data_IF_810773676093
#
_entry.id   IF_810773676093
#
_cell.length_a   1.000
_cell.length_b   1.000
_cell.length_c   1.000
_cell.angle_alpha   90.00
_cell.angle_beta   90.00
_cell.angle_gamma   90.00
#
_symmetry.space_group_name_H-M   'P 1'
#
loop_
_entity.id
_entity.type
_entity.pdbx_description
1 polymer ?
#
# COMPACT_ATOMS: atom_id res chain seq x y z
N UNK A 1 17.03 10.23 -5.99
CA UNK A 1 15.26 9.78 -6.00
C UNK A 1 14.92 10.85 -7.04
N UNK A 2 14.15 10.24 -7.85
CA UNK A 2 13.27 10.91 -8.57
C UNK A 2 12.13 11.15 -8.16
N UNK A 3 11.31 11.66 -7.15
CA UNK A 3 10.40 12.34 -6.67
C UNK A 3 10.33 13.71 -7.55
N UNK A 4 8.86 13.56 -8.12
CA UNK A 4 8.82 14.76 -8.79
C UNK A 4 7.31 15.28 -8.25
N UNK A 5 7.17 16.32 -8.44
CA UNK A 5 6.07 17.66 -8.30
C UNK A 5 5.21 16.79 -8.96
N UNK A 6 3.92 16.43 -9.20
CA UNK A 6 2.99 16.25 -9.83
C UNK A 6 1.09 16.89 -8.99
N UNK A 7 0.82 17.66 -9.52
CA UNK A 7 -0.42 18.74 -9.12
C UNK A 7 0.41 18.79 -8.23
N UNK A 8 -1.01 18.37 -6.96
CA UNK A 8 -0.80 19.10 -5.96
C UNK A 8 -0.17 17.63 -4.94
N UNK A 9 0.42 16.67 -5.34
CA UNK A 9 1.51 15.93 -5.03
C UNK A 9 2.88 15.68 -5.45
N UNK A 10 3.21 14.82 -5.05
CA UNK A 10 4.61 14.24 -5.68
C UNK A 10 4.25 12.88 -5.85
N UNK A 11 5.07 12.30 -6.69
CA UNK A 11 5.30 10.79 -7.32
C UNK A 11 6.32 10.35 -7.79
N UNK A 12 7.22 9.18 -7.22
CA UNK A 12 8.05 8.84 -7.45
C UNK A 12 7.94 8.08 -8.83
N UNK A 13 8.95 8.67 -9.65
CA UNK A 13 8.75 7.93 -11.30
C UNK A 13 10.19 6.82 -11.29
N UNK A 14 9.92 5.72 -10.76
CA UNK A 14 10.17 4.46 -10.49
C UNK A 14 9.87 3.18 -11.14
N UNK A 15 10.07 2.22 -12.08
CA UNK A 15 9.60 0.71 -12.43
C UNK A 15 9.84 -0.02 -11.75
N UNK A 16 8.99 -0.91 -11.68
CA UNK A 16 8.24 -2.40 -10.93
C UNK A 16 9.63 -2.51 -9.94
N UNK A 17 10.89 -2.88 -10.72
CA UNK A 17 11.75 -3.59 -10.00
C UNK A 17 12.29 -2.68 -9.22
N UNK A 18 12.80 -1.25 -9.59
CA UNK A 18 13.07 0.02 -8.79
C UNK A 18 12.34 -0.49 -7.43
N UNK A 19 10.67 -0.19 -7.75
CA UNK A 19 9.70 0.02 -6.75
C UNK A 19 9.72 -1.02 -5.45
N UNK A 20 9.86 -2.42 -6.09
CA UNK A 20 10.40 -4.01 -5.38
C UNK A 20 11.48 -3.81 -4.58
N UNK A 21 13.05 -3.28 -5.07
CA UNK A 21 14.14 -2.85 -4.53
C UNK A 21 14.23 -1.85 -3.38
N UNK A 22 13.06 -0.84 -3.61
CA UNK A 22 13.27 0.08 -2.62
C UNK A 22 12.09 -0.37 -1.29
N UNK A 23 11.23 -1.14 -1.68
CA UNK A 23 10.18 -1.56 -0.81
C UNK A 23 11.58 -2.56 0.40
N UNK A 24 12.19 -3.93 -0.42
CA UNK A 24 13.02 -4.58 -0.23
C UNK A 24 13.76 -3.93 1.09
N UNK A 25 14.72 -3.16 0.40
CA UNK A 25 15.46 -2.10 1.42
C UNK A 25 14.54 -1.35 2.55
N UNK A 26 13.46 -0.81 2.04
CA UNK A 26 12.62 -0.50 3.56
C UNK A 26 12.83 -1.68 4.72
N UNK A 27 12.15 -2.54 4.43
CA UNK A 27 11.88 -3.86 5.11
C UNK A 27 13.11 -3.73 5.92
N UNK A 28 14.75 -4.13 5.64
CA UNK A 28 15.68 -4.73 5.70
C UNK A 28 16.13 -3.70 7.04
N UNK A 29 16.00 -2.23 6.54
CA UNK A 29 16.47 -1.43 7.37
C UNK A 29 15.07 -1.83 8.81
N UNK A 30 14.08 -2.22 9.03
CA UNK A 30 13.22 -2.00 10.15
C UNK A 30 12.69 -1.11 9.80
N UNK A 31 12.51 0.41 8.95
CA UNK A 31 11.89 1.34 8.88
C UNK A 31 10.61 1.17 8.45
N UNK A 32 9.85 1.97 9.93
CA UNK A 32 8.15 1.79 9.80
C UNK A 32 8.06 2.60 8.54
N UNK A 33 7.68 2.38 7.27
CA UNK A 33 7.30 2.94 6.41
C UNK A 33 5.76 2.79 5.36
N UNK A 34 5.45 3.53 4.92
CA UNK A 34 3.98 3.04 3.83
C UNK A 34 4.25 3.29 2.58
N UNK A 35 3.73 2.65 1.28
CA UNK A 35 3.52 3.08 0.28
C UNK A 35 1.92 3.58 0.08
N UNK A 36 1.88 4.40 -1.13
CA UNK A 36 0.63 4.86 -1.19
C UNK A 36 0.82 4.64 -3.33
N UNK A 37 -0.19 4.20 -3.84
CA UNK A 37 -0.65 3.87 -5.21
C UNK A 37 -1.99 4.86 -5.59
N UNK A 38 -1.65 6.45 -5.94
CA UNK A 38 -2.89 7.12 -6.33
C UNK A 38 -3.07 6.77 -7.68
N UNK A 39 -4.51 6.69 -8.00
CA UNK A 39 -5.37 6.96 -9.32
C UNK A 39 -5.68 8.84 -8.88
N UNK A 40 -6.17 8.19 -10.13
CA UNK A 40 -6.96 10.30 -10.54
C UNK A 40 -7.90 10.46 -9.33
N UNK A 41 -8.92 9.85 -9.30
CA UNK A 41 -9.63 9.90 -8.05
C UNK A 41 -9.02 10.57 -6.66
N UNK A 42 -7.83 9.87 -6.19
CA UNK A 42 -6.81 10.39 -5.03
C UNK A 42 -6.27 11.74 -5.43
N UNK A 43 -6.13 11.94 -6.53
CA UNK A 43 -5.31 13.02 -6.99
C UNK A 43 -6.66 14.51 -7.06
N UNK A 44 -7.86 14.03 -7.69
CA UNK A 44 -8.85 14.96 -7.36
C UNK A 44 -8.85 15.09 -5.46
N UNK A 45 -8.89 14.33 -4.76
CA UNK A 45 -9.41 14.60 -3.75
C UNK A 45 -8.63 14.89 -3.00
N UNK A 46 -7.14 14.87 -3.42
CA UNK A 46 -5.77 15.99 -2.79
C UNK A 46 -5.93 17.27 -2.83
N UNK A 47 -6.84 17.67 -3.81
CA UNK A 47 -7.37 19.11 -3.94
C UNK A 47 -8.17 19.95 -3.18
N UNK A 48 -8.66 18.90 -2.21
CA UNK A 48 -9.62 19.41 -1.01
C UNK A 48 -9.67 19.13 0.47
N UNK A 49 -8.76 17.79 0.35
CA UNK A 49 -8.63 17.06 1.33
C UNK A 49 -7.47 17.16 2.38
N UNK A 50 -6.38 18.38 3.13
CA UNK A 50 -5.76 18.83 3.41
C UNK A 50 -4.75 17.87 4.65
N UNK A 51 -5.35 17.02 5.08
CA UNK A 51 -5.23 16.00 5.99
C UNK A 51 -4.90 14.49 5.25
N UNK A 52 -5.27 14.46 3.98
CA UNK A 52 -4.89 13.45 3.04
C UNK A 52 -3.62 13.94 2.51
N UNK A 53 -3.42 15.14 1.72
CA UNK A 53 -2.25 15.57 1.40
C UNK A 53 -1.07 15.68 2.80
N UNK A 54 -1.48 16.00 3.79
CA UNK A 54 0.01 15.40 5.12
C UNK A 54 -0.20 13.41 5.22
N UNK A 55 -1.11 12.92 4.83
CA UNK A 55 -0.90 11.37 4.67
C UNK A 55 -0.01 11.10 3.11
N UNK A 56 -0.04 11.28 2.06
CA UNK A 56 0.78 11.34 1.05
C UNK A 56 2.16 11.86 1.35
N UNK A 57 2.28 13.39 1.70
CA UNK A 57 3.90 13.94 1.95
C UNK A 57 4.37 13.11 3.07
N UNK A 58 3.75 12.03 3.90
CA UNK A 58 4.78 11.39 4.50
C UNK A 58 5.02 10.02 4.18
N UNK A 59 4.39 9.89 2.81
CA UNK A 59 4.91 8.33 2.22
C UNK A 59 5.95 8.26 2.39
N UNK A 60 6.51 7.00 1.84
CA UNK A 60 7.89 6.60 2.14
C UNK A 60 7.88 6.40 0.35
N UNK A 61 6.88 6.17 0.08
CA UNK A 61 6.59 6.18 -1.73
C UNK A 61 5.45 6.19 -2.09
N UNK A 62 5.61 7.06 -3.54
CA UNK A 62 3.99 7.70 -3.82
C UNK A 62 4.20 7.17 -5.23
N UNK A 63 3.12 5.85 -6.14
CA UNK A 63 3.20 5.80 -7.22
C UNK A 63 2.56 5.39 -8.10
N UNK A 64 2.41 5.96 -9.39
CA UNK A 64 1.58 6.20 -10.33
C UNK A 64 0.60 4.66 -10.39
N UNK A 65 -0.79 5.22 -9.97
CA UNK A 65 -1.77 4.27 -10.55
C UNK A 65 -2.76 4.73 -11.74
N UNK A 66 -2.48 3.96 -12.48
CA UNK A 66 -3.39 4.42 -13.38
C UNK A 66 -2.36 4.55 -15.25
N UNK A 67 -2.56 4.54 -16.19
CA UNK A 67 -2.71 5.28 -17.62
C UNK A 67 -3.09 6.89 -17.78
N UNK A 68 -3.88 7.33 -16.68
CA UNK A 68 -4.12 8.88 -17.22
C UNK A 68 -3.07 9.67 -16.48
N UNK A 69 -2.80 9.29 -15.35
CA UNK A 69 -1.07 9.86 -15.02
C UNK A 69 -0.04 9.89 -15.38
N UNK A 70 -0.18 8.81 -16.28
CA UNK A 70 1.55 8.79 -16.95
C UNK A 70 1.27 9.73 -18.60
N UNK A 71 0.05 9.61 -19.00
CA UNK A 71 -0.45 10.63 -20.03
C UNK A 71 -0.46 12.12 -19.40
N UNK A 72 -0.88 12.56 -18.21
CA UNK A 72 -0.58 13.60 -17.98
C UNK A 72 0.96 13.95 -17.52
N UNK A 73 1.73 13.46 -17.30
CA UNK A 73 3.04 13.26 -16.82
C UNK A 73 3.80 14.13 -18.13
N UNK A 74 3.84 13.35 -18.80
CA UNK A 74 4.17 13.54 -20.81
C UNK A 74 3.53 14.80 -20.62
N UNK A 75 2.41 15.31 -20.72
CA UNK A 75 1.82 16.58 -21.10
C UNK A 75 2.73 17.31 -20.63
N UNK A 76 2.81 17.45 -19.36
CA UNK A 76 3.49 18.06 -18.26
C UNK A 76 5.40 17.79 -18.48
N UNK A 77 6.06 17.76 -20.02
CA UNK A 77 7.45 17.15 -19.70
C UNK A 77 8.04 16.83 -18.12
N UNK A 78 6.77 16.41 -17.48
CA UNK A 78 7.75 15.44 -16.45
C UNK A 78 7.34 13.67 -16.79
N UNK A 79 7.89 12.92 -17.32
CA UNK A 79 7.79 11.59 -17.43
C UNK A 79 7.67 10.71 -16.17
N UNK A 80 6.71 10.34 -15.96
CA UNK A 80 6.84 9.04 -14.87
C UNK A 80 7.32 7.68 -15.98
N UNK A 81 8.15 6.53 -15.16
CA UNK A 81 8.95 5.93 -16.27
C UNK A 81 7.69 5.12 -16.47
N UNK A 82 7.04 4.48 -15.37
CA UNK A 82 6.32 3.30 -15.43
C UNK A 82 5.17 3.71 -14.51
N UNK A 83 3.54 2.74 -15.08
CA UNK A 83 2.40 2.60 -14.30
C UNK A 83 2.79 1.65 -13.04
N UNK A 84 2.72 2.05 -11.79
CA UNK A 84 2.22 0.71 -11.22
C UNK A 84 1.25 1.09 -9.82
N UNK A 85 0.59 0.08 -10.28
CA UNK A 85 -0.80 -0.19 -9.40
C UNK A 85 -0.67 -0.95 -8.49
N UNK A 86 -1.30 -1.16 -7.43
CA UNK A 86 -1.38 -1.82 -6.22
C UNK A 86 -1.56 -3.14 -6.75
N UNK A 87 -2.43 -3.54 -7.69
CA UNK A 87 -3.01 -4.49 -8.06
C UNK A 87 -2.09 -5.35 -9.09
N UNK A 88 -1.16 -4.33 -9.32
CA UNK A 88 0.28 -5.31 -10.28
C UNK A 88 1.91 -5.34 -9.54
N UNK A 89 1.51 -4.64 -8.41
CA UNK A 89 2.89 -4.85 -7.39
C UNK A 89 2.21 -5.56 -6.57
N UNK A 90 1.01 -6.43 -6.01
CA UNK A 90 0.64 -6.98 -4.90
C UNK A 90 1.35 -8.41 -5.48
N UNK A 91 1.08 -9.57 -6.13
CA UNK A 91 1.53 -10.15 -6.83
C UNK A 91 3.02 -10.09 -6.58
N UNK A 92 3.68 -9.42 -7.18
CA UNK A 92 4.99 -9.79 -6.80
C UNK A 92 6.13 -9.09 -5.76
N UNK A 93 5.36 -8.82 -4.67
CA UNK A 93 5.25 -8.51 -2.90
C UNK A 93 5.11 -9.83 -2.36
N UNK A 94 4.05 -10.80 -2.99
CA UNK A 94 4.08 -11.82 -2.47
C UNK A 94 4.99 -12.87 -2.85
N UNK A 95 5.45 -12.83 -4.04
CA UNK A 95 6.47 -13.63 -4.77
C UNK A 95 7.48 -13.39 -4.09
N UNK A 96 8.14 -11.95 -3.80
CA UNK A 96 9.57 -11.65 -3.23
C UNK A 96 9.04 -11.80 -1.65
N UNK A 97 8.45 -11.67 -0.63
CA UNK A 97 8.26 -12.49 0.44
C UNK A 97 8.57 -14.04 0.90
N UNK A 98 7.93 -14.83 -0.21
CA UNK A 98 8.03 -16.03 -0.24
C UNK A 98 8.98 -15.97 -0.54
N UNK A 99 10.21 -15.81 -1.08
CA UNK A 99 11.86 -16.15 -1.64
C UNK A 99 12.36 -15.09 -0.42
N UNK A 100 12.01 -14.29 0.38
CA UNK A 100 12.93 -13.44 1.58
C UNK A 100 12.53 -13.68 2.89
N UNK A 101 11.25 -14.82 3.21
CA UNK A 101 11.07 -15.40 4.20
C UNK A 101 10.15 -14.07 4.58
N UNK A 102 10.12 -13.02 4.46
CA UNK A 102 8.99 -12.27 4.97
C UNK A 102 7.65 -12.40 5.39
N UNK A 103 6.71 -12.17 6.29
CA UNK A 103 5.72 -12.49 6.89
C UNK A 103 4.86 -11.45 6.53
N UNK A 104 3.34 -11.98 5.81
CA UNK A 104 2.67 -10.56 5.35
C UNK A 104 0.91 -10.87 6.33
N UNK A 105 0.72 -9.95 6.35
CA UNK A 105 -0.64 -9.50 6.39
C UNK A 105 -1.66 -9.02 5.82
N UNK A 106 -2.93 -9.12 5.50
CA UNK A 106 -3.73 -9.01 4.60
C UNK A 106 -5.14 -8.19 5.60
N UNK A 107 -5.07 -7.22 5.07
CA UNK A 107 -6.03 -5.88 6.29
C UNK A 107 -7.51 -5.30 5.12
N UNK A 108 -8.61 -5.94 4.89
CA UNK A 108 -9.49 -5.04 4.35
C UNK A 108 -10.23 -6.45 3.58
N UNK A 109 -10.44 -6.21 2.19
CA UNK A 109 -11.68 -7.13 1.19
C UNK A 109 -12.83 -7.17 1.99
N UNK A 110 -14.22 -7.92 1.39
CA UNK A 110 -15.29 -8.56 2.04
C UNK A 110 -15.00 -9.92 2.50
N UNK A 111 -15.66 -9.82 3.42
CA UNK A 111 -15.20 -11.39 4.29
C UNK A 111 -15.04 -12.19 3.40
N UNK A 112 -14.43 -13.10 3.69
CA UNK A 112 -13.87 -14.40 3.33
C UNK A 112 -12.96 -14.32 2.07
N UNK A 113 -12.78 -13.24 1.40
CA UNK A 113 -12.23 -12.70 0.05
C UNK A 113 -11.01 -12.75 0.50
N UNK A 114 -10.45 -11.78 1.46
CA UNK A 114 -8.85 -12.26 1.91
C UNK A 114 -8.36 -13.95 2.13
N UNK A 115 -9.19 -14.20 3.13
CA UNK A 115 -8.78 -15.41 3.57
C UNK A 115 -8.63 -16.35 1.68
N UNK A 116 -9.95 -16.28 1.00
CA UNK A 116 -9.39 -17.10 -0.15
C UNK A 116 -8.11 -16.68 -0.96
N UNK A 117 -7.91 -15.59 -0.87
CA UNK A 117 -6.62 -15.31 -1.77
C UNK A 117 -5.47 -15.58 -0.80
N UNK A 118 -5.52 -15.59 -0.18
CA UNK A 118 -4.37 -15.80 0.54
C UNK A 118 -4.22 -17.37 0.60
N UNK A 119 -4.99 -18.32 0.55
CA UNK A 119 -4.62 -19.42 0.29
C UNK A 119 -4.79 -19.69 -1.50
N UNK A 120 -5.07 -19.29 -2.36
CA UNK A 120 -4.53 -19.13 -3.25
C UNK A 120 -3.07 -18.84 -3.52
N UNK A 121 -2.66 -17.56 -3.20
CA UNK A 121 -1.38 -17.64 -2.96
C UNK A 121 -0.08 -18.41 -2.44
N UNK A 122 -0.56 -19.02 -1.39
CA UNK A 122 0.09 -19.72 -0.76
C UNK A 122 0.45 -21.13 -1.52
N UNK A 123 -0.68 -21.43 -2.27
CA UNK A 123 -0.57 -22.91 -3.47
C UNK A 123 0.33 -22.15 -4.61
N UNK A 124 0.62 -20.54 -4.98
CA UNK A 124 1.07 -20.10 -5.92
C UNK A 124 2.88 -19.79 -5.48
N UNK A 125 2.64 -19.47 -4.19
CA UNK A 125 4.01 -19.28 -3.70
C UNK A 125 4.05 -20.17 -2.15
N UNK A 126 4.78 -21.37 -2.63
CA UNK A 126 4.99 -21.91 -1.45
C UNK A 126 5.66 -21.72 0.01
N UNK A 127 6.53 -21.13 -0.51
CA UNK A 127 7.20 -20.55 0.98
C UNK A 127 6.67 -19.16 1.51
N UNK A 128 5.53 -18.40 0.91
CA UNK A 128 4.71 -17.07 1.60
C UNK A 128 3.81 -17.87 2.63
N UNK A 129 4.70 -16.79 3.18
CA UNK A 129 3.82 -16.75 5.20
C UNK A 129 3.04 -16.00 5.07
N UNK A 130 1.71 -16.16 5.02
CA UNK A 130 0.30 -15.20 5.51
C UNK A 130 0.32 -15.33 7.10
N UNK A 131 0.42 -14.59 7.74
CA UNK A 131 0.59 -14.25 9.32
C UNK A 131 -0.62 -14.43 9.93
N UNK A 132 -0.99 -13.19 8.94
CA UNK A 132 -3.00 -12.80 9.13
C UNK A 132 -3.68 -12.46 8.06
N UNK A 133 -5.33 -12.68 8.04
CA UNK A 133 -5.98 -11.68 7.44
C UNK A 133 -7.07 -11.27 8.66
N UNK A 134 -7.22 -10.37 8.05
CA UNK A 134 -8.73 -9.59 8.56
C UNK A 134 -9.60 -9.15 7.79
N UNK A 135 -10.92 -8.70 7.62
CA UNK A 135 -12.01 -7.66 6.69
C UNK A 135 -12.48 -7.51 8.27
N UNK A 136 -12.26 -5.60 8.10
CA UNK A 136 -13.20 -5.14 8.82
C UNK A 136 -14.40 -4.55 8.47
N UNK A 137 -15.69 -4.82 9.62
CA UNK A 137 -16.70 -3.99 9.19
C UNK A 137 -16.63 -2.60 8.25
N UNK A 138 -17.59 -2.49 7.72
CA UNK A 138 -17.84 -1.10 7.42
C UNK A 138 -18.03 -0.12 8.27
N UNK A 139 -17.37 1.12 8.50
CA UNK A 139 -17.15 1.92 9.29
C UNK A 139 -16.09 1.68 10.69
N UNK A 140 -15.39 0.55 10.89
CA UNK A 140 -14.74 -0.22 12.09
C UNK A 140 -13.94 1.11 12.29
N UNK A 141 -13.54 2.06 10.99
CA UNK A 141 -12.58 3.19 11.70
C UNK A 141 -13.49 4.19 12.56
N UNK A 142 -14.66 4.38 12.99
CA UNK A 142 -15.30 4.77 14.32
C UNK A 142 -15.14 4.16 15.12
N UNK A 143 -15.42 2.80 15.06
CA UNK A 143 -15.24 1.89 16.80
C UNK A 143 -13.65 1.40 17.14
N UNK A 144 -13.53 1.99 18.01
CA UNK A 144 -12.51 1.69 18.79
C UNK A 144 -12.18 1.24 19.10
N UNK A 145 -12.48 0.01 19.66
CA UNK A 145 -12.49 -1.60 20.11
C UNK A 145 -11.81 -2.22 18.39
N UNK A 146 -12.66 -2.07 17.95
CA UNK A 146 -11.99 -2.78 16.49
C UNK A 146 -11.10 -2.36 15.99
N UNK A 147 -10.75 -1.32 15.96
CA UNK A 147 -9.45 -0.45 15.79
C UNK A 147 -8.06 -0.78 16.69
N UNK A 148 -8.86 -1.30 17.96
CA UNK A 148 -7.54 -1.64 18.92
C UNK A 148 -6.91 -2.96 18.62
N UNK A 149 -8.26 -4.14 18.38
CA UNK A 149 -8.06 -5.23 18.25
C UNK A 149 -7.82 -5.63 16.73
N UNK A 150 -7.52 -4.77 15.40
CA UNK A 150 -6.65 -5.35 14.57
C UNK A 150 -5.05 -4.77 14.66
N UNK A 151 -5.13 -3.40 15.44
CA UNK A 151 -3.51 -3.00 15.87
C UNK A 151 -3.09 -4.11 16.65
N UNK A 152 -3.63 -5.19 17.63
CA UNK A 152 -2.79 -5.98 18.69
C UNK A 152 -3.09 -6.93 17.56
N UNK A 153 -4.04 -7.40 16.78
CA UNK A 153 -2.99 -8.76 15.94
C UNK A 153 -2.27 -8.70 14.76
N UNK A 154 -2.05 -7.27 14.11
CA UNK A 154 -1.10 -7.07 13.55
C UNK A 154 0.37 -7.11 14.00
N UNK A 155 0.31 -6.74 15.34
CA UNK A 155 1.34 -6.16 16.07
C UNK A 155 1.47 -7.35 16.90
N UNK A 156 0.80 -8.48 17.05
CA UNK A 156 1.05 -9.91 17.77
C UNK A 156 1.68 -10.71 16.53
N UNK A 157 1.46 -10.08 15.38
CA UNK A 157 1.55 -11.35 14.06
C UNK A 157 2.72 -11.20 13.41
N UNK A 158 3.67 -9.85 14.42
CA UNK A 158 5.36 -9.89 13.96
C UNK A 158 4.89 -9.53 12.64
N UNK A 159 4.45 -8.85 12.01
CA UNK A 159 4.55 -8.81 9.99
C UNK A 159 5.55 -8.14 10.10
N UNK A 160 6.32 -8.49 8.25
CA UNK A 160 7.20 -7.55 7.34
C UNK A 160 6.93 -6.26 6.78
N UNK A 161 5.11 -7.09 6.46
CA UNK A 161 4.71 -6.36 5.23
C UNK A 161 3.17 -6.38 5.54
N UNK A 162 2.20 -5.52 5.19
CA UNK A 162 1.14 -5.04 5.98
C UNK A 162 0.25 -4.77 4.49
N UNK A 163 -0.47 -5.74 4.08
CA UNK A 163 -1.41 -5.02 2.77
C UNK A 163 -3.08 -4.51 3.45
N UNK A 164 -3.05 -3.18 3.10
CA UNK A 164 -4.17 -2.62 3.16
C UNK A 164 -5.20 -2.58 2.06
N UNK A 165 -6.41 -2.97 1.97
CA UNK A 165 -7.17 -3.38 0.66
C UNK A 165 -8.68 -2.66 1.48
N UNK A 166 -8.62 -1.27 2.25
CA UNK A 166 -9.63 -0.84 2.35
C UNK A 166 -10.43 0.19 1.39
N UNK A 167 -9.96 0.80 0.42
CA UNK A 167 -11.11 1.85 -0.42
C UNK A 167 -10.45 2.87 -0.02
N UNK A 168 -10.18 4.02 -0.44
CA UNK A 168 -10.09 5.51 -0.32
C UNK A 168 -11.27 5.86 -0.15
N UNK A 169 -11.52 6.93 0.94
CA UNK A 169 -10.45 7.54 1.80
C UNK A 169 -10.09 6.44 2.90
N UNK A 170 -10.23 5.76 2.95
CA UNK A 170 -10.07 4.83 4.23
C UNK A 170 -8.43 4.32 4.17
N UNK A 171 -7.95 3.74 3.31
CA UNK A 171 -6.65 3.49 3.49
C UNK A 171 -5.75 4.30 3.99
N UNK A 172 -6.21 5.75 3.73
CA UNK A 172 -5.34 7.14 4.01
C UNK A 172 -5.37 7.19 5.64
N UNK A 173 -6.85 7.11 6.27
CA UNK A 173 -7.26 6.96 7.74
C UNK A 173 -6.51 6.31 8.19
N UNK A 174 -6.12 4.67 7.86
CA UNK A 174 -5.64 3.47 8.91
C UNK A 174 -4.73 4.20 9.03
N UNK A 175 -3.40 4.67 8.29
CA UNK A 175 -2.10 5.73 8.15
C UNK A 175 -2.08 6.65 8.94
N UNK A 176 -3.13 7.47 9.49
CA UNK A 176 -3.17 8.44 10.50
C UNK A 176 -3.35 8.22 12.10
N UNK A 177 -3.65 7.07 12.42
CA UNK A 177 -3.84 6.51 13.71
C UNK A 177 -2.51 5.93 13.95
N UNK A 178 -1.71 4.90 13.13
CA UNK A 178 -0.74 4.57 13.20
C UNK A 178 0.69 4.92 13.57
N UNK A 179 1.01 5.25 14.27
CA UNK A 179 2.99 5.26 14.76
C UNK A 179 3.13 3.76 14.42
N UNK A 180 2.78 2.75 13.82
CA UNK A 180 3.01 1.51 14.04
C UNK A 180 4.12 1.13 12.96
#
# INVERSE_FOLDING_TARGET
MTRMKFMNTEVDSLNMAEVLDRIDKLIQIKKKSYVVTPNVDHIVQLEKDSELQKVYKNADLILADGKPLIWISNYYKTPIKEKVSGSDLFPLLCEMAGKKGYKMFFLGAAEGVAARAATNLKKRYSNLEVAGVYSPHFGFEENEEEVEKILQMIIKSNVDILIVGLGAPKHSNSNKRQNI
#
